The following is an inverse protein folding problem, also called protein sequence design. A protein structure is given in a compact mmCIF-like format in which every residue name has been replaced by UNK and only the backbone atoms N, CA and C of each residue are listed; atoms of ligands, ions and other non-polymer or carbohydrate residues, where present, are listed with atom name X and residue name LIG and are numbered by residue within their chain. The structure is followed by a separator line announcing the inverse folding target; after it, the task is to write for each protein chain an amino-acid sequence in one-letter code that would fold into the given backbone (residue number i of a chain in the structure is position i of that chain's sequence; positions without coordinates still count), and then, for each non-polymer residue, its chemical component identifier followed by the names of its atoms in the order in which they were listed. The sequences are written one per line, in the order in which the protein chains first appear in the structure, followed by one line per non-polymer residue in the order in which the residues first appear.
data_IF_466744096209
#
_entry.id   IF_466744096209
#
_cell.length_a   1.000
_cell.length_b   1.000
_cell.length_c   1.000
_cell.angle_alpha   90.00
_cell.angle_beta   90.00
_cell.angle_gamma   90.00
#
_symmetry.space_group_name_H-M   'P 1'
#
loop_
_entity.id
_entity.type
_entity.pdbx_description
1 polymer ?
#
# COMPACT_ATOMS: atom_id res chain seq x y z
N UNK A 1 5.24 18.14 11.04
CA UNK A 1 4.21 17.49 10.73
C UNK A 1 3.65 17.20 9.16
N UNK A 2 2.61 16.52 9.38
CA UNK A 2 1.91 15.73 8.12
C UNK A 2 0.82 15.57 7.91
N UNK A 3 -0.10 15.80 6.82
CA UNK A 3 -1.30 16.03 6.21
C UNK A 3 -1.36 14.92 5.17
N UNK A 4 -2.42 13.91 5.22
CA UNK A 4 -2.63 13.38 4.08
C UNK A 4 -4.02 13.61 3.50
N UNK A 5 -4.65 13.46 2.31
CA UNK A 5 -5.94 13.47 2.11
C UNK A 5 -6.21 12.35 1.02
N UNK A 6 -6.53 11.79 1.33
CA UNK A 6 -7.10 9.83 0.42
C UNK A 6 -8.65 10.43 0.03
N UNK A 7 -8.54 9.82 -1.37
CA UNK A 7 -10.20 9.64 -1.68
C UNK A 7 -10.12 8.16 -2.18
N UNK A 8 -11.04 7.87 -1.33
CA UNK A 8 -11.21 5.85 -1.26
C UNK A 8 -12.29 5.70 -2.43
N UNK A 9 -11.90 4.58 -3.61
CA UNK A 9 -12.84 3.78 -4.07
C UNK A 9 -12.29 2.65 -4.85
N UNK A 10 -13.29 1.85 -5.23
CA UNK A 10 -13.31 0.33 -5.58
C UNK A 10 -12.05 0.36 -6.96
N UNK A 11 -10.97 -0.85 -6.45
CA UNK A 11 -10.14 -0.99 -7.37
C UNK A 11 -11.13 -1.91 -8.61
N UNK A 12 -11.31 -0.72 -9.63
CA UNK A 12 -11.55 -1.36 -10.78
C UNK A 12 -10.47 -1.80 -11.88
N UNK A 13 -10.09 -2.54 -12.83
CA UNK A 13 -9.95 -2.42 -13.89
C UNK A 13 -10.08 -1.59 -15.02
N UNK A 14 -11.29 -1.30 -15.32
CA UNK A 14 -11.54 -0.09 -16.37
C UNK A 14 -11.65 1.44 -15.43
N UNK A 15 -11.35 1.56 -14.42
CA UNK A 15 -11.06 3.06 -13.95
C UNK A 15 -9.64 3.26 -13.25
N UNK A 16 -8.88 2.08 -12.98
CA UNK A 16 -7.64 2.12 -12.16
C UNK A 16 -6.94 3.00 -12.65
N UNK A 17 -6.32 2.83 -13.91
CA UNK A 17 -5.58 3.85 -14.47
C UNK A 17 -6.28 5.19 -14.28
N UNK A 18 -7.43 5.74 -14.87
CA UNK A 18 -7.83 7.09 -14.93
C UNK A 18 -7.96 7.52 -13.89
N UNK A 19 -7.98 6.46 -12.64
CA UNK A 19 -7.96 7.28 -11.03
C UNK A 19 -6.12 7.14 -10.44
N UNK A 20 -5.64 6.22 -11.16
CA UNK A 20 -4.25 6.73 -10.57
C UNK A 20 -3.57 8.10 -10.96
N UNK A 21 -3.79 8.30 -12.56
CA UNK A 21 -3.18 9.61 -13.33
C UNK A 21 -3.78 10.74 -12.95
N UNK A 22 -4.82 10.53 -11.73
CA UNK A 22 -5.61 12.14 -11.43
C UNK A 22 -4.85 13.03 -10.30
N UNK A 23 -4.39 11.92 -9.23
CA UNK A 23 -3.34 13.16 -8.69
C UNK A 23 -2.32 13.69 -9.50
N UNK A 24 -1.52 12.97 -10.14
CA UNK A 24 -0.66 13.93 -10.67
C UNK A 24 -1.19 15.08 -11.71
N UNK A 25 -2.09 15.19 -12.74
CA UNK A 25 -3.06 15.74 -13.39
C UNK A 25 -3.15 17.30 -12.48
N UNK A 26 -3.82 16.82 -11.22
CA UNK A 26 -4.08 17.60 -10.06
C UNK A 26 -3.02 18.70 -9.87
N UNK A 27 -2.08 17.78 -9.53
CA UNK A 27 -0.75 18.70 -8.81
C UNK A 27 0.13 19.63 -9.82
N UNK A 28 -0.64 19.56 -11.24
CA UNK A 28 0.24 20.66 -12.31
C UNK A 28 -0.07 21.64 -11.72
N UNK A 29 -1.30 22.53 -11.33
CA UNK A 29 -1.88 23.61 -10.70
C UNK A 29 -3.18 23.76 -10.94
N UNK A 30 -3.91 24.54 -10.14
CA UNK A 30 -4.93 25.30 -9.90
C UNK A 30 -5.31 26.49 -10.48
N UNK A 31 -6.30 27.16 -10.34
CA UNK A 31 -6.84 28.50 -10.53
C UNK A 31 -5.94 29.40 -9.88
N UNK A 32 -5.53 29.04 -8.44
CA UNK A 32 -4.29 30.27 -7.45
C UNK A 32 -3.44 29.73 -7.89
N UNK A 33 -3.06 28.66 -8.12
CA UNK A 33 -1.56 28.23 -8.59
C UNK A 33 -1.79 27.67 -9.57
N UNK A 34 -1.17 28.60 -11.21
CA UNK A 34 -1.15 28.02 -12.28
C UNK A 34 -0.82 27.22 -13.02
N UNK A 35 0.76 26.82 -11.98
CA UNK A 35 1.62 25.75 -12.77
C UNK A 35 2.89 25.29 -11.51
N UNK A 36 3.55 24.43 -11.98
CA UNK A 36 4.39 24.02 -11.02
C UNK A 36 5.40 25.14 -10.67
N UNK A 37 5.97 26.35 -11.44
CA UNK A 37 6.65 27.39 -10.94
C UNK A 37 6.27 27.99 -9.82
N UNK A 38 4.75 28.56 -9.60
CA UNK A 38 4.03 29.12 -8.93
C UNK A 38 3.40 28.08 -7.46
N UNK A 39 3.41 27.04 -7.59
CA UNK A 39 3.43 25.67 -6.43
C UNK A 39 4.67 25.92 -5.90
N UNK A 40 5.92 25.85 -6.47
CA UNK A 40 6.78 25.46 -5.89
C UNK A 40 7.16 26.99 -4.93
N UNK A 41 7.08 28.05 -5.68
CA UNK A 41 7.33 29.28 -4.71
C UNK A 41 6.34 29.50 -3.66
N UNK A 42 5.06 29.25 -3.95
CA UNK A 42 3.85 28.84 -2.59
C UNK A 42 4.34 28.25 -1.61
N UNK A 43 5.45 26.97 -1.91
CA UNK A 43 5.59 25.86 -1.11
C UNK A 43 6.97 26.57 -0.13
N UNK A 44 7.75 27.11 -1.17
CA UNK A 44 9.06 27.50 -0.42
C UNK A 44 8.86 28.89 0.09
N UNK A 45 7.66 29.55 0.22
CA UNK A 45 7.26 30.52 1.40
C UNK A 45 6.33 29.56 2.37
N UNK A 46 6.34 28.46 2.15
CA UNK A 46 5.84 28.27 3.45
C UNK A 46 7.32 26.85 4.14
N UNK A 47 8.34 27.20 4.15
CA UNK A 47 9.62 26.70 4.66
C UNK A 47 9.59 26.01 4.25
N UNK A 48 9.58 25.39 2.84
CA UNK A 48 9.83 24.55 1.71
C UNK A 48 9.16 23.15 1.99
N UNK A 49 7.57 23.56 2.99
CA UNK A 49 6.59 22.12 2.54
C UNK A 49 6.74 21.61 1.08
N UNK A 50 5.91 20.38 1.38
CA UNK A 50 6.31 19.46 0.06
C UNK A 50 4.56 19.23 -0.20
N UNK A 51 3.96 18.84 -1.29
CA UNK A 51 2.80 18.53 -1.35
C UNK A 51 2.64 17.16 -2.84
N UNK A 52 2.54 15.83 -2.61
CA UNK A 52 3.17 14.49 -3.32
C UNK A 52 2.03 13.91 -3.65
N UNK A 53 1.56 13.88 -5.23
CA UNK A 53 0.55 13.09 -5.09
C UNK A 53 0.23 11.65 -5.26
N UNK A 54 -0.59 10.71 -4.85
CA UNK A 54 -0.20 9.57 -4.16
C UNK A 54 -1.50 8.45 -4.43
N UNK A 55 -0.89 7.49 -5.06
CA UNK A 55 -1.88 6.44 -5.27
C UNK A 55 -1.48 5.26 -4.44
N UNK A 56 -2.39 4.69 -3.92
CA UNK A 56 -2.62 3.43 -2.63
C UNK A 56 -3.08 2.57 -3.29
N UNK A 57 -2.76 1.22 -3.26
CA UNK A 57 -4.00 0.05 -2.97
C UNK A 57 -3.83 -1.03 -2.01
N UNK A 58 -4.90 -0.76 -1.44
CA UNK A 58 -5.28 -1.41 0.04
C UNK A 58 -6.50 -2.38 -0.21
N UNK A 59 -5.51 -3.80 -0.39
CA UNK A 59 -6.62 -5.08 -0.67
C UNK A 59 -7.44 -4.60 -2.22
N UNK A 60 -8.81 -4.30 -2.13
CA UNK A 60 -9.12 -3.93 -3.47
C UNK A 60 -10.07 -2.43 -3.35
N UNK A 61 -9.30 -2.01 -2.56
CA UNK A 61 -9.53 -0.21 -2.82
C UNK A 61 -8.33 0.49 -3.38
N UNK A 62 -8.85 1.72 -3.72
CA UNK A 62 -7.16 2.24 -4.07
C UNK A 62 -7.72 3.55 -3.77
N UNK A 63 -6.91 4.29 -2.77
CA UNK A 63 -6.83 5.59 -2.29
C UNK A 63 -5.79 6.65 -3.14
N UNK A 64 -6.36 7.69 -3.88
CA UNK A 64 -5.22 8.22 -4.21
C UNK A 64 -5.97 10.03 -3.57
N UNK A 65 -4.78 10.84 -3.90
CA UNK A 65 -4.92 12.01 -3.21
C UNK A 65 -3.64 12.60 -2.87
N UNK A 66 -3.45 13.38 -1.93
CA UNK A 66 -1.92 14.36 -1.94
C UNK A 66 -1.71 14.29 -0.29
N UNK A 67 -0.40 13.46 0.09
CA UNK A 67 0.79 13.87 1.11
C UNK A 67 1.49 15.14 1.17
N UNK A 68 1.58 15.54 2.46
CA UNK A 68 2.01 16.76 2.60
C UNK A 68 2.99 16.91 3.94
N UNK A 69 4.07 17.11 3.81
CA UNK A 69 5.48 17.26 4.55
C UNK A 69 5.50 18.72 4.97
N UNK A 70 5.97 19.35 5.92
CA UNK A 70 5.50 20.56 6.15
C UNK A 70 6.14 20.97 7.46
N UNK A 71 7.18 22.03 8.03
CA UNK A 71 7.40 22.15 9.11
C UNK A 71 6.12 22.23 10.41
N UNK A 72 6.07 22.02 11.64
CA UNK A 72 5.23 22.15 12.32
C UNK A 72 5.04 23.58 12.93
N UNK A 73 4.09 24.02 13.21
CA UNK A 73 3.73 25.77 13.78
C UNK A 73 3.87 25.65 15.21
N UNK A 74 3.87 24.57 15.65
CA UNK A 74 4.48 24.69 17.24
C UNK A 74 5.98 24.71 17.23
N UNK A 75 7.00 24.59 16.00
CA UNK A 75 8.38 24.30 15.92
C UNK A 75 8.52 26.00 15.43
N UNK A 76 7.78 26.39 14.09
CA UNK A 76 8.15 27.62 14.14
C UNK A 76 7.61 29.10 14.67
N UNK A 77 6.46 28.59 15.51
CA UNK A 77 5.98 30.13 16.23
C UNK A 77 5.36 30.72 15.05
N UNK A 78 4.55 30.41 13.75
CA UNK A 78 3.80 30.63 13.00
C UNK A 78 3.24 29.67 12.57
N UNK A 79 1.76 29.83 12.55
CA UNK A 79 0.97 29.45 11.49
C UNK A 79 0.73 29.30 9.89
N UNK A 80 1.70 28.03 9.76
CA UNK A 80 1.13 28.19 8.62
C UNK A 80 0.42 26.73 7.74
N UNK A 81 0.25 25.53 8.51
CA UNK A 81 -1.12 24.75 8.36
C UNK A 81 -2.42 25.56 7.89
N UNK A 82 -3.02 26.23 8.34
CA UNK A 82 -4.53 26.76 7.16
C UNK A 82 -3.60 27.07 6.08
N UNK A 83 -2.82 27.26 5.43
CA UNK A 83 -2.76 27.89 3.96
C UNK A 83 -1.98 26.89 3.31
N UNK A 84 -1.64 25.73 3.97
CA UNK A 84 -0.88 24.28 3.28
C UNK A 84 -2.49 23.69 3.32
N UNK A 85 -3.16 23.71 3.94
CA UNK A 85 -4.53 23.15 3.79
C UNK A 85 -5.12 23.86 3.13
N UNK A 86 -5.34 24.92 2.81
CA UNK A 86 -6.12 25.74 1.61
C UNK A 86 -5.72 25.34 -0.03
N UNK A 87 -4.49 25.27 -0.10
CA UNK A 87 -3.14 24.70 -0.96
C UNK A 87 -3.58 23.42 -1.46
N UNK A 88 -3.87 22.31 -0.79
CA UNK A 88 -4.04 21.30 -0.52
C UNK A 88 -5.49 20.86 -1.07
N UNK A 89 -6.25 21.72 -0.54
CA UNK A 89 -7.78 22.06 -1.11
C UNK A 89 -7.67 22.70 -2.52
N UNK A 90 -7.17 23.58 -2.89
CA UNK A 90 -7.18 23.89 -3.95
C UNK A 90 -6.82 23.21 -5.00
N UNK A 91 -5.73 22.30 -4.57
CA UNK A 91 -5.76 21.44 -5.76
C UNK A 91 -6.06 20.44 -6.41
N UNK A 92 -7.03 19.90 -5.50
CA UNK A 92 -7.87 18.83 -5.17
C UNK A 92 -9.34 19.72 -6.05
N UNK A 93 -9.46 20.83 -5.42
CA UNK A 93 -10.90 20.89 -5.83
C UNK A 93 -11.03 22.01 -6.88
N UNK A 94 -9.99 22.88 -7.50
CA UNK A 94 -10.28 24.17 -8.35
C UNK A 94 -9.08 23.86 -9.68
N UNK A 95 -9.06 22.80 -10.36
CA UNK A 95 -7.77 21.97 -10.67
C UNK A 95 -8.05 23.14 -12.06
N UNK A 96 -7.08 23.40 -12.96
CA UNK A 96 -6.78 23.95 -14.18
C UNK A 96 -7.90 23.20 -15.22
N UNK A 97 -8.75 23.79 -15.24
CA UNK A 97 -9.70 23.60 -16.53
C UNK A 97 -9.78 24.55 -17.64
N UNK A 98 -10.16 24.04 -18.89
CA UNK A 98 -10.74 24.41 -19.80
C UNK A 98 -12.04 24.45 -20.62
N UNK A 99 -12.73 25.28 -20.31
CA UNK A 99 -13.99 25.10 -20.58
C UNK A 99 -15.16 24.24 -19.53
N UNK A 100 -14.62 23.63 -18.54
CA UNK A 100 -15.06 23.17 -16.99
C UNK A 100 -14.25 21.88 -17.44
N UNK A 101 -13.27 21.08 -18.50
CA UNK A 101 -12.61 19.95 -18.77
C UNK A 101 -11.37 20.35 -17.86
N UNK A 102 -10.58 19.52 -17.79
CA UNK A 102 -9.41 19.13 -17.20
C UNK A 102 -8.04 19.41 -18.72
N UNK A 103 -7.17 19.66 -18.46
CA UNK A 103 -6.48 20.52 -19.76
C UNK A 103 -6.12 19.42 -20.34
N UNK A 104 -6.25 19.50 -21.91
CA UNK A 104 -5.90 18.03 -22.71
C UNK A 104 -4.30 18.08 -22.46
N UNK A 105 -3.09 18.69 -22.55
CA UNK A 105 -1.81 18.86 -22.69
C UNK A 105 -1.16 18.60 -21.76
N UNK A 106 -1.94 18.65 -19.81
CA UNK A 106 -1.98 18.45 -18.91
C UNK A 106 -2.10 16.85 -19.05
N UNK A 107 -2.91 16.28 -19.18
CA UNK A 107 -3.36 14.78 -19.06
C UNK A 107 -3.19 14.04 -20.10
N UNK A 108 -2.33 14.60 -21.22
CA UNK A 108 -1.84 14.35 -22.26
C UNK A 108 -0.38 13.57 -21.90
N UNK A 109 0.57 14.67 -21.28
CA UNK A 109 1.48 14.90 -20.21
C UNK A 109 1.63 13.59 -19.26
N UNK A 110 0.78 13.74 -18.69
CA UNK A 110 0.80 12.69 -17.65
C UNK A 110 -0.06 11.76 -17.63
N UNK A 111 -0.60 11.56 -18.67
CA UNK A 111 -0.95 9.89 -19.47
C UNK A 111 0.71 9.24 -20.10
N UNK A 112 1.46 9.84 -20.45
CA UNK A 112 2.30 9.34 -20.88
C UNK A 112 3.64 9.29 -19.54
N UNK A 113 3.83 10.13 -18.55
CA UNK A 113 4.31 9.60 -17.51
C UNK A 113 3.81 8.14 -17.01
N UNK A 114 2.85 8.25 -16.67
CA UNK A 114 1.83 6.75 -16.29
C UNK A 114 2.40 5.41 -16.85
N UNK A 115 2.55 6.02 -18.50
CA UNK A 115 3.18 4.50 -18.45
C UNK A 115 4.24 4.50 -18.80
N UNK A 116 5.30 5.33 -18.56
CA UNK A 116 6.62 5.37 -18.23
C UNK A 116 6.48 4.40 -16.93
N UNK A 117 5.77 4.97 -16.04
CA UNK A 117 5.99 4.65 -14.70
C UNK A 117 5.58 3.05 -14.90
N UNK A 118 4.39 2.46 -15.23
CA UNK A 118 3.86 1.24 -15.37
C UNK A 118 5.00 0.59 -15.95
N UNK A 119 5.68 0.94 -17.39
CA UNK A 119 6.52 0.23 -17.89
C UNK A 119 8.12 -0.32 -16.92
N UNK A 120 8.32 1.40 -16.46
CA UNK A 120 9.14 1.20 -15.14
C UNK A 120 8.94 0.43 -13.67
N UNK A 121 7.90 -0.49 -13.61
CA UNK A 121 7.51 -1.19 -12.59
C UNK A 121 9.00 -2.37 -12.63
N UNK A 122 9.26 -3.31 -13.71
CA UNK A 122 9.98 -4.22 -13.73
C UNK A 122 11.40 -3.74 -13.87
N UNK A 123 11.83 -2.89 -13.15
CA UNK A 123 13.28 -2.17 -12.86
C UNK A 123 13.60 -2.29 -11.32
N UNK A 124 12.47 -2.76 -10.74
CA UNK A 124 12.37 -3.19 -8.86
C UNK A 124 11.72 -4.98 -9.44
N UNK A 125 12.65 -5.97 -10.02
CA UNK A 125 12.49 -7.26 -9.71
C UNK A 125 11.77 -8.49 -9.05
N UNK A 126 12.25 -7.48 -7.61
CA UNK A 126 11.27 -8.22 -6.16
C UNK A 126 9.95 -7.83 -6.58
N UNK A 127 9.54 -6.52 -6.38
CA UNK A 127 8.31 -6.09 -6.70
C UNK A 127 7.91 -6.86 -7.74
N UNK A 128 7.96 -6.25 -8.65
CA UNK A 128 7.77 -6.94 -10.16
C UNK A 128 7.14 -8.37 -9.73
N UNK A 129 7.97 -9.08 -9.54
CA UNK A 129 7.85 -10.85 -9.33
C UNK A 129 6.48 -11.08 -8.37
N UNK A 130 6.64 -9.97 -7.22
CA UNK A 130 5.46 -9.97 -6.47
C UNK A 130 3.99 -9.62 -6.67
N UNK A 131 4.07 -8.38 -7.97
CA UNK A 131 2.77 -7.80 -8.59
C UNK A 131 2.09 -9.29 -9.45
N UNK A 132 3.23 -9.51 -9.92
CA UNK A 132 2.96 -10.90 -11.27
C UNK A 132 2.24 -11.92 -10.59
N UNK A 133 3.12 -12.00 -9.63
CA UNK A 133 2.17 -13.83 -8.52
C UNK A 133 0.94 -13.10 -8.07
N UNK A 134 0.49 -11.72 -7.89
CA UNK A 134 -0.93 -11.35 -7.45
C UNK A 134 -1.89 -11.00 -8.49
N UNK A 135 -1.11 -10.69 -10.25
CA UNK A 135 -2.02 -11.01 -10.72
C UNK A 135 -1.79 -12.45 -11.23
N UNK A 136 -1.84 -13.47 -11.53
CA UNK A 136 -2.00 -14.41 -11.56
C UNK A 136 -2.73 -15.82 -10.36
N UNK A 137 -2.22 -15.24 -8.80
CA UNK A 137 -3.19 -15.95 -8.22
C UNK A 137 -4.55 -15.36 -7.74
N UNK A 138 -4.72 -13.99 -7.94
CA UNK A 138 -5.92 -13.86 -7.53
C UNK A 138 -6.45 -12.84 -9.42
N UNK A 139 -6.59 -13.96 -10.18
CA UNK A 139 -7.15 -13.41 -11.42
C UNK A 139 -8.28 -13.60 -11.35
N UNK A 140 -9.48 -13.69 -10.12
CA UNK A 140 -10.66 -13.74 -10.68
C UNK A 140 -11.23 -12.64 -9.60
N UNK A 141 -10.08 -11.32 -9.08
CA UNK A 141 -10.57 -11.30 -7.90
C UNK A 141 -9.93 -9.43 -8.31
N UNK A 142 -10.49 -8.33 -8.31
CA UNK A 142 -10.37 -6.82 -8.15
C UNK A 142 -8.77 -6.70 -8.14
N UNK A 143 -8.23 -7.68 -6.86
CA UNK A 143 -6.77 -7.68 -6.48
C UNK A 143 -5.86 -8.11 -7.64
N UNK A 144 -5.99 -8.57 -8.02
CA UNK A 144 -5.20 -8.91 -9.29
C UNK A 144 -5.08 -7.60 -10.36
N UNK A 145 -5.81 -6.52 -10.07
CA UNK A 145 -5.80 -5.02 -10.82
C UNK A 145 -4.25 -4.52 -10.19
N UNK A 146 -3.16 -4.11 -11.35
CA UNK A 146 -2.33 -3.05 -10.86
C UNK A 146 -2.62 -1.92 -9.90
N UNK A 147 -1.78 -1.16 -9.20
CA UNK A 147 -2.19 -0.24 -8.56
C UNK A 147 -2.42 1.27 -9.30
N UNK A 148 -1.05 0.96 -10.78
CA UNK A 148 -1.58 2.28 -11.47
C UNK A 148 -2.73 1.62 -12.56
N UNK A 149 -3.28 0.44 -12.66
CA UNK A 149 -3.60 0.43 -13.95
C UNK A 149 -2.81 -0.58 -14.93
N UNK A 150 -3.61 -1.04 -16.31
CA UNK A 150 -2.48 -1.34 -16.94
C UNK A 150 -2.08 -0.36 -18.47
N UNK A 151 -1.03 -0.60 -18.94
CA UNK A 151 -0.59 0.12 -19.47
C UNK A 151 -1.52 0.15 -20.97
N UNK A 152 -2.07 -0.80 -21.67
CA UNK A 152 -3.24 -0.61 -22.34
C UNK A 152 -4.48 -0.03 -22.08
N UNK A 153 -5.00 0.22 -20.89
CA UNK A 153 -6.40 1.12 -20.27
C UNK A 153 -5.60 2.38 -20.25
N UNK A 154 -4.01 2.93 -19.67
CA UNK A 154 -3.30 4.00 -19.11
C UNK A 154 -3.59 4.63 -20.68
N UNK A 155 -3.29 4.11 -21.90
CA UNK A 155 -2.97 4.81 -23.25
C UNK A 155 -4.46 5.07 -23.91
N UNK A 156 -5.89 4.54 -23.43
CA UNK A 156 -6.98 4.93 -23.71
C UNK A 156 -7.35 6.01 -22.90
N UNK A 157 -6.78 6.81 -21.96
CA UNK A 157 -7.07 8.13 -21.05
C UNK A 157 -6.99 9.25 -22.40
N UNK A 158 -8.08 9.66 -21.77
CA UNK A 158 -8.56 10.78 -22.42
C UNK A 158 -9.33 12.07 -21.15
N UNK A 159 -9.15 13.59 -21.77
CA UNK A 159 -9.67 14.17 -21.04
C UNK A 159 -10.60 14.51 -20.66
N UNK A 160 -11.52 14.37 -21.44
CA UNK A 160 -13.12 13.93 -21.01
C UNK A 160 -13.52 13.19 -20.07
N UNK A 161 -13.21 11.59 -19.90
CA UNK A 161 -13.24 10.69 -19.53
C UNK A 161 -12.42 10.97 -18.17
N UNK A 162 -11.57 11.80 -18.35
CA UNK A 162 -10.69 11.79 -16.84
C UNK A 162 -11.65 12.94 -16.24
N UNK A 163 -11.84 13.73 -17.03
CA UNK A 163 -13.21 15.10 -16.14
C UNK A 163 -14.08 14.23 -15.99
N UNK A 164 -14.79 13.46 -16.27
CA UNK A 164 -16.18 12.66 -15.39
C UNK A 164 -15.43 11.93 -14.40
N UNK A 165 -14.74 11.17 -14.45
CA UNK A 165 -13.89 10.26 -13.60
C UNK A 165 -13.49 11.28 -12.41
N UNK A 166 -12.80 12.54 -12.29
CA UNK A 166 -12.59 13.21 -11.22
C UNK A 166 -13.57 13.92 -10.51
N UNK A 167 -15.08 14.37 -11.14
CA UNK A 167 -16.15 14.75 -10.64
C UNK A 167 -17.67 13.24 -9.75
N UNK A 168 -16.99 12.32 -10.26
CA UNK A 168 -17.75 10.99 -9.97
C UNK A 168 -17.22 10.92 -8.75
N UNK A 169 -15.37 10.84 -8.21
CA UNK A 169 -14.67 10.62 -7.28
C UNK A 169 -15.02 11.96 -6.36
N UNK A 170 -14.91 12.97 -6.47
CA UNK A 170 -14.99 14.17 -5.43
C UNK A 170 -16.63 14.02 -5.32
N UNK A 171 -17.86 13.37 -5.83
CA UNK A 171 -18.73 13.12 -5.39
C UNK A 171 -19.15 12.09 -4.70
N UNK A 172 -18.79 10.81 -4.90
CA UNK A 172 -19.26 9.33 -4.51
C UNK A 172 -18.12 8.75 -3.92
N UNK A 173 -16.47 9.62 -3.19
CA UNK A 173 -15.55 8.45 -2.40
C UNK A 173 -15.68 8.90 -0.97
N UNK A 174 -15.60 8.38 -0.12
CA UNK A 174 -15.14 8.61 1.13
C UNK A 174 -13.94 9.23 1.08
N UNK A 175 -13.75 10.29 1.99
CA UNK A 175 -12.61 11.23 1.89
C UNK A 175 -11.78 10.75 3.61
N UNK A 176 -10.60 10.36 3.81
CA UNK A 176 -9.84 9.42 4.74
C UNK A 176 -8.85 10.61 4.87
N UNK A 177 -8.73 11.63 6.29
CA UNK A 177 -7.99 12.85 6.17
C UNK A 177 -6.86 12.42 7.66
N UNK A 178 -5.52 11.98 7.77
CA UNK A 178 -4.56 12.30 8.36
C UNK A 178 -3.89 13.13 9.33
N UNK A 179 -3.56 13.54 10.00
CA UNK A 179 -2.80 14.88 10.53
C UNK A 179 -2.02 14.65 11.56
N UNK A 180 -0.93 14.69 11.61
CA UNK A 180 -0.19 14.65 12.70
C UNK A 180 1.33 16.13 12.72
N UNK A 181 1.14 16.68 14.20
CA UNK A 181 1.46 17.44 14.41
C UNK A 181 1.34 18.32 15.95
N UNK A 182 1.09 19.68 16.02
CA UNK A 182 1.35 20.43 17.14
C UNK A 182 0.10 21.23 17.60
N UNK A 183 -1.26 21.27 16.32
CA UNK A 183 -1.95 22.00 16.43
C UNK A 183 -3.20 20.90 17.13
N UNK A 184 -4.06 21.69 18.05
CA UNK A 184 -4.86 20.93 18.58
C UNK A 184 -6.36 20.47 17.32
N UNK A 185 -6.55 18.95 17.33
CA UNK A 185 -7.25 17.85 16.24
C UNK A 185 -9.14 18.68 16.05
N UNK A 186 -9.69 19.42 17.21
CA UNK A 186 -10.70 20.50 17.25
C UNK A 186 -10.29 21.47 15.92
N UNK A 187 -9.16 22.53 16.02
CA UNK A 187 -8.87 23.34 15.46
C UNK A 187 -8.59 23.25 13.76
N UNK A 188 -7.65 21.98 13.47
CA UNK A 188 -7.67 20.79 12.17
C UNK A 188 -8.55 20.53 11.88
N UNK A 189 -9.56 19.68 12.10
CA UNK A 189 -10.92 19.66 11.66
C UNK A 189 -11.82 20.82 11.36
N UNK A 190 -11.75 21.73 12.17
CA UNK A 190 -12.45 23.08 11.57
C UNK A 190 -11.59 23.89 10.38
N UNK A 191 -10.44 23.71 10.42
CA UNK A 191 -9.57 24.36 9.38
C UNK A 191 -10.10 23.54 7.94
N UNK A 192 -10.04 21.78 7.99
CA UNK A 192 -10.32 21.16 6.89
C UNK A 192 -11.93 21.19 6.27
N UNK A 193 -12.46 21.12 7.51
CA UNK A 193 -13.83 21.30 7.04
C UNK A 193 -14.29 22.50 6.21
N UNK A 194 -13.52 23.44 6.51
CA UNK A 194 -13.86 24.83 5.92
C UNK A 194 -13.49 25.13 4.48
N UNK A 195 -12.10 24.43 4.50
CA UNK A 195 -11.22 24.52 3.15
C UNK A 195 -11.59 23.89 2.20
N UNK A 196 -12.26 22.40 2.85
CA UNK A 196 -13.02 21.13 1.77
C UNK A 196 -14.44 21.56 2.05
N UNK A 197 -14.85 22.50 2.42
CA UNK A 197 -16.46 22.75 2.06
C UNK A 197 -17.43 23.41 0.87
N UNK A 198 -16.36 23.30 0.29
CA UNK A 198 -16.66 23.35 -1.38
C UNK A 198 -17.02 22.13 -2.26
N UNK A 199 -16.30 21.05 -1.76
CA UNK A 199 -16.48 19.98 -1.99
C UNK A 199 -17.81 19.52 -2.94
N UNK A 200 -17.99 19.24 -4.16
CA UNK A 200 -19.17 18.83 -4.25
C UNK A 200 -19.61 17.10 -3.80
N UNK A 201 -20.35 16.83 -3.07
CA UNK A 201 -20.85 15.34 -2.38
C UNK A 201 -22.16 15.27 -2.96
N UNK A 202 -22.52 13.46 -3.55
CA UNK A 202 -23.51 12.81 -3.56
C UNK A 202 -23.88 11.90 -3.09
N UNK A 203 -24.28 11.09 -3.39
CA UNK A 203 -24.66 10.17 -2.77
C UNK A 203 -23.03 9.27 -2.61
N UNK A 204 -22.35 8.72 -1.38
CA UNK A 204 -21.11 8.21 -0.86
C UNK A 204 -21.35 7.06 -1.70
N UNK A 205 -20.27 6.20 -2.30
CA UNK A 205 -19.93 5.02 -2.41
C UNK A 205 -19.88 4.23 -1.07
N UNK A 206 -20.79 3.39 -0.30
CA UNK A 206 -20.78 2.41 0.57
C UNK A 206 -20.46 1.25 -0.20
N UNK A 207 -20.76 0.33 -0.69
CA UNK A 207 -19.95 -0.64 -1.40
C UNK A 207 -18.16 -0.86 -1.58
N UNK A 208 -17.83 0.08 -1.08
CA UNK A 208 -16.38 -0.12 -1.21
C UNK A 208 -15.66 -0.96 0.09
N UNK A 209 -14.95 -1.89 -0.80
CA UNK A 209 -14.32 -3.36 0.22
C UNK A 209 -13.33 -4.28 -0.65
N UNK A 210 -13.19 -5.24 0.28
CA UNK A 210 -12.19 -5.72 -0.04
C UNK A 210 -13.05 -7.65 -0.14
N UNK A 211 -13.06 -8.46 -0.96
CA UNK A 211 -13.12 -9.70 -0.67
C UNK A 211 -11.89 -10.47 -0.03
N UNK A 212 -12.57 -11.41 0.71
CA UNK A 212 -11.33 -12.05 1.30
C UNK A 212 -11.58 -13.56 0.67
N UNK A 213 -11.21 -14.41 0.03
CA UNK A 213 -11.02 -15.48 -0.56
C UNK A 213 -10.29 -16.33 0.76
N UNK A 214 -10.88 -17.40 1.09
CA UNK A 214 -10.03 -17.87 2.33
C UNK A 214 -9.33 -19.25 1.49
N UNK A 215 -9.80 -19.56 0.62
CA UNK A 215 -9.20 -20.78 0.05
C UNK A 215 -8.59 -20.80 -1.64
N UNK A 216 -7.63 -21.77 -1.98
CA UNK A 216 -7.20 -21.33 -2.97
C UNK A 216 -7.74 -21.87 -4.23
N UNK A 217 -7.98 -21.07 -5.41
CA UNK A 217 -8.92 -21.66 -6.77
C UNK A 217 -8.46 -23.01 -6.98
N UNK A 218 -7.83 -23.28 -7.02
CA UNK A 218 -7.18 -25.22 -7.13
C UNK A 218 -6.79 -26.04 -5.94
N UNK A 219 -6.86 -27.20 -5.93
CA UNK A 219 -5.83 -28.01 -4.91
C UNK A 219 -4.83 -27.88 -5.01
N UNK A 220 -3.99 -27.88 -6.13
CA UNK A 220 -2.72 -27.94 -6.60
C UNK A 220 -2.39 -26.61 -6.88
N UNK A 221 -1.11 -26.06 -6.11
CA UNK A 221 -0.71 -24.67 -6.58
C UNK A 221 -0.33 -24.22 -7.91
N UNK A 222 -0.58 -23.02 -8.51
CA UNK A 222 -0.14 -22.78 -10.15
C UNK A 222 1.19 -22.23 -10.26
N UNK A 223 1.96 -23.18 -11.19
CA UNK A 223 2.92 -22.71 -11.75
C UNK A 223 3.10 -21.53 -12.72
N UNK A 224 3.64 -20.39 -12.47
CA UNK A 224 3.57 -19.75 -13.83
C UNK A 224 5.38 -19.30 -13.76
N UNK A 225 5.87 -18.80 -15.01
CA UNK A 225 7.36 -18.85 -15.46
C UNK A 225 7.07 -17.56 -16.43
N UNK A 226 7.51 -16.57 -15.87
CA UNK A 226 7.78 -15.68 -17.03
C UNK A 226 8.88 -15.27 -17.90
N UNK A 227 10.18 -15.29 -18.77
CA UNK A 227 11.25 -15.14 -19.08
C UNK A 227 11.42 -13.43 -19.50
N UNK A 228 12.64 -13.58 -18.85
CA UNK A 228 12.96 -11.80 -18.58
C UNK A 228 14.66 -11.86 -19.02
N UNK A 229 15.11 -10.31 -19.31
CA UNK A 229 16.53 -10.48 -19.68
C UNK A 229 17.40 -10.18 -18.51
N UNK A 230 17.18 -10.46 -17.66
CA UNK A 230 17.85 -10.73 -16.22
C UNK A 230 18.98 -11.45 -15.59
N UNK A 231 19.67 -10.99 -15.08
CA UNK A 231 20.76 -12.09 -14.14
C UNK A 231 20.52 -12.77 -13.23
N UNK A 232 19.41 -12.71 -12.86
CA UNK A 232 19.31 -13.05 -11.49
C UNK A 232 17.28 -13.86 -11.56
N UNK A 233 17.23 -14.88 -11.57
CA UNK A 233 15.65 -15.00 -10.98
C UNK A 233 14.87 -14.85 -9.73
N UNK A 234 13.84 -14.43 -9.83
CA UNK A 234 13.05 -13.65 -8.98
C UNK A 234 12.18 -15.10 -8.99
N UNK A 235 11.97 -15.42 -7.66
CA UNK A 235 11.15 -16.79 -6.98
C UNK A 235 10.16 -16.47 -6.20
N UNK A 236 8.85 -16.32 -6.37
CA UNK A 236 7.49 -15.30 -5.38
C UNK A 236 6.68 -16.83 -5.90
N UNK A 237 6.04 -16.94 -4.02
CA UNK A 237 5.52 -17.91 -3.18
C UNK A 237 4.10 -17.50 -2.36
N UNK A 238 3.20 -17.29 -3.46
CA UNK A 238 1.81 -16.94 -2.80
C UNK A 238 0.99 -18.09 -2.05
N UNK A 239 0.50 -17.58 -0.47
CA UNK A 239 0.02 -18.46 0.26
C UNK A 239 -1.39 -17.88 0.89
N UNK A 240 -2.09 -18.34 0.95
CA UNK A 240 -3.70 -18.07 1.48
C UNK A 240 -3.84 -18.31 2.91
N UNK A 241 -3.77 -17.63 3.98
CA UNK A 241 -4.05 -17.70 5.00
C UNK A 241 -4.79 -18.36 5.77
N UNK A 242 -5.86 -18.62 5.11
CA UNK A 242 -7.15 -19.16 6.18
C UNK A 242 -8.11 -18.19 6.52
N UNK A 243 -7.59 -16.89 7.33
CA UNK A 243 -8.08 -16.17 7.76
C UNK A 243 -8.83 -14.79 7.45
N UNK A 244 -9.69 -13.58 7.95
CA UNK A 244 -9.91 -13.08 7.29
C UNK A 244 -8.98 -11.33 8.86
N UNK A 245 -8.85 -10.66 8.17
CA UNK A 245 -8.69 -9.22 8.92
C UNK A 245 -9.36 -8.62 10.32
N UNK A 246 -10.69 -9.00 9.96
CA UNK A 246 -11.39 -8.78 11.15
C UNK A 246 -11.34 -9.40 12.29
N UNK A 247 -10.07 -10.77 12.36
CA UNK A 247 -10.33 -12.17 13.26
C UNK A 247 -9.21 -11.09 14.27
N UNK A 248 -9.60 -11.45 15.30
CA UNK A 248 -8.79 -11.30 16.43
C UNK A 248 -7.34 -11.77 16.39
N UNK A 249 -7.36 -12.91 15.78
CA UNK A 249 -5.77 -13.30 15.34
C UNK A 249 -4.67 -12.45 14.40
N UNK A 250 -4.96 -11.51 14.05
CA UNK A 250 -3.86 -10.05 13.66
C UNK A 250 -2.55 -10.11 14.31
N UNK A 251 -2.42 -10.22 15.17
CA UNK A 251 -1.22 -10.12 15.79
C UNK A 251 -0.57 -11.69 15.67
N UNK A 252 -1.01 -12.50 16.12
CA UNK A 252 -0.59 -13.86 15.60
C UNK A 252 -0.22 -13.80 14.01
N UNK A 253 -0.37 -13.02 12.75
CA UNK A 253 0.09 -13.19 11.92
C UNK A 253 1.10 -12.38 11.77
N UNK A 254 1.17 -11.21 12.56
CA UNK A 254 2.69 -10.12 12.79
C UNK A 254 3.75 -10.97 12.66
N UNK A 255 3.31 -12.09 14.12
CA UNK A 255 4.41 -13.07 14.88
C UNK A 255 4.60 -14.13 13.81
N UNK A 256 3.74 -14.80 13.44
CA UNK A 256 3.96 -15.97 12.31
C UNK A 256 4.84 -14.94 11.13
N UNK A 257 4.51 -14.36 10.55
CA UNK A 257 5.58 -13.69 9.45
C UNK A 257 6.74 -13.10 10.09
N UNK A 258 7.01 -12.17 10.69
CA UNK A 258 8.36 -12.45 11.85
C UNK A 258 8.99 -13.75 12.11
N UNK A 259 8.27 -14.67 12.67
CA UNK A 259 9.00 -16.37 12.57
C UNK A 259 9.26 -17.01 11.46
N UNK A 260 8.63 -16.66 9.80
CA UNK A 260 8.76 -17.19 8.38
C UNK A 260 9.82 -16.73 7.93
N UNK A 261 9.36 -15.30 7.09
CA UNK A 261 10.12 -15.16 7.08
C UNK A 261 10.66 -12.83 6.73
N UNK A 262 9.91 -12.56 7.58
CA UNK A 262 9.65 -11.22 8.33
C UNK A 262 10.78 -10.68 8.71
N UNK A 263 11.86 -11.27 9.33
CA UNK A 263 13.29 -10.68 9.62
C UNK A 263 14.43 -11.37 9.70
N UNK A 264 15.44 -10.94 10.09
CA UNK A 264 16.76 -10.92 9.47
C UNK A 264 17.26 -12.58 10.76
N UNK A 265 16.10 -12.60 11.62
CA UNK A 265 16.21 -14.12 12.61
C UNK A 265 15.57 -14.57 12.25
N UNK A 266 14.53 -14.90 11.21
CA UNK A 266 13.59 -15.79 10.17
C UNK A 266 14.04 -17.30 9.95
N UNK A 267 13.26 -18.71 9.77
CA UNK A 267 13.88 -19.18 9.33
C UNK A 267 14.15 -19.10 7.80
N UNK A 268 13.12 -18.45 7.16
CA UNK A 268 13.85 -18.62 6.11
C UNK A 268 15.10 -17.64 5.64
N UNK A 269 15.18 -16.68 6.06
CA UNK A 269 16.95 -15.91 6.20
C UNK A 269 17.85 -17.14 6.78
N UNK A 270 17.65 -17.52 7.97
CA UNK A 270 18.47 -17.91 8.51
C UNK A 270 19.00 -19.56 7.76
N UNK A 271 17.68 -20.02 7.48
CA UNK A 271 18.10 -21.50 6.23
C UNK A 271 17.94 -21.26 5.48
N UNK A 272 17.53 -20.63 3.81
CA UNK A 272 17.86 -20.46 2.84
C UNK A 272 18.97 -19.50 2.48
N UNK A 273 18.90 -18.46 2.93
CA UNK A 273 20.12 -17.54 3.00
C UNK A 273 21.83 -18.06 3.67
N UNK A 274 21.53 -17.84 5.14
CA UNK A 274 22.86 -18.19 5.62
C UNK A 274 23.29 -19.97 5.73
N UNK A 275 22.50 -20.44 6.02
CA UNK A 275 23.10 -21.99 5.86
C UNK A 275 23.06 -22.76 4.90
N UNK A 276 22.01 -22.29 3.58
CA UNK A 276 22.10 -23.18 2.59
C UNK A 276 22.92 -22.31 1.31
N UNK A 277 23.02 -21.15 1.58
CA UNK A 277 23.60 -20.17 0.32
C UNK A 277 22.34 -20.13 -0.75
N UNK A 278 21.01 -20.51 -1.18
CA UNK A 278 20.13 -20.86 -1.63
C UNK A 278 19.84 -19.55 -2.89
N UNK A 279 19.85 -18.40 -2.18
CA UNK A 279 19.63 -17.13 -2.46
C UNK A 279 20.48 -15.91 -1.84
N UNK A 280 20.00 -14.31 -2.99
CA UNK A 280 20.75 -13.25 -2.38
C UNK A 280 20.08 -12.33 -1.22
N UNK A 281 19.06 -12.87 -1.61
CA UNK A 281 17.79 -12.28 -0.98
C UNK A 281 16.44 -12.71 -0.49
N UNK A 282 15.53 -13.16 0.84
CA UNK A 282 14.88 -13.80 0.90
C UNK A 282 14.05 -12.74 2.19
N UNK A 283 12.49 -13.03 1.83
CA UNK A 283 11.06 -12.46 2.66
C UNK A 283 10.23 -13.11 2.50
N UNK A 284 9.19 -13.02 3.66
CA UNK A 284 7.73 -12.83 3.84
C UNK A 284 7.31 -11.47 3.95
N UNK A 285 6.07 -11.22 3.30
CA UNK A 285 5.50 -10.26 3.77
C UNK A 285 3.96 -10.58 3.72
N UNK A 286 3.09 -9.81 4.53
CA UNK A 286 1.76 -10.58 4.54
C UNK A 286 0.53 -8.92 3.68
N UNK A 287 -0.63 -9.13 3.67
CA UNK A 287 -1.12 -8.21 2.87
C UNK A 287 -2.24 -8.70 3.27
N UNK A 288 -2.37 -7.67 4.85
CA UNK A 288 -3.46 -7.80 5.60
C UNK A 288 -4.64 -8.00 5.09
N UNK A 289 -5.08 -7.16 4.19
CA UNK A 289 -6.19 -6.45 3.51
C UNK A 289 -7.07 -8.02 2.77
N UNK A 290 -5.63 -9.09 2.59
CA UNK A 290 -6.31 -10.31 1.05
C UNK A 290 -6.28 -11.41 2.09
N UNK A 291 -5.94 -11.07 3.31
CA UNK A 291 -5.27 -12.74 3.77
C UNK A 291 -4.31 -13.57 3.21
N UNK A 292 -2.67 -13.02 2.58
CA UNK A 292 -2.38 -13.13 2.20
C UNK A 292 -1.24 -13.13 2.45
N UNK A 293 0.09 -14.55 2.42
CA UNK A 293 1.38 -14.41 2.65
C UNK A 293 2.12 -14.63 1.23
N UNK A 294 3.19 -13.61 1.14
CA UNK A 294 3.78 -13.66 0.19
C UNK A 294 5.36 -13.98 0.45
N UNK A 295 6.59 -14.87 -0.28
CA UNK A 295 7.60 -15.29 -0.27
C UNK A 295 8.28 -14.58 -1.20
N UNK A 296 9.30 -13.86 -1.33
CA UNK A 296 9.98 -13.38 -2.33
C UNK A 296 11.03 -13.83 -2.28
N UNK A 297 12.10 -14.46 -2.94
CA UNK A 297 13.41 -14.67 -2.80
C UNK A 297 14.27 -14.28 -4.50
N UNK A 298 15.71 -13.73 -4.21
CA UNK A 298 16.66 -13.56 -5.48
C UNK A 298 17.21 -14.61 -5.46
N UNK A 299 16.91 -15.88 -5.92
CA UNK A 299 18.18 -16.99 -6.98
C UNK A 299 18.69 -17.14 -7.88
N UNK A 300 19.63 -17.68 -7.90
CA UNK A 300 20.14 -18.44 -9.17
C UNK A 300 19.47 -19.74 -9.76
N UNK A 301 18.90 -19.37 -11.54
CA UNK A 301 17.97 -19.86 -11.35
C UNK A 301 18.37 -21.48 -11.34
N UNK A 302 19.74 -22.18 -11.33
CA UNK A 302 19.57 -23.68 -11.46
C UNK A 302 19.64 -24.21 -9.22
N UNK A 303 18.82 -23.11 -8.85
CA UNK A 303 18.84 -23.28 -6.94
C UNK A 303 17.19 -23.24 -6.91
N UNK A 304 16.26 -23.05 -8.09
CA UNK A 304 14.99 -23.07 -7.78
C UNK A 304 14.31 -24.24 -7.52
N UNK A 305 14.32 -25.29 -7.90
CA UNK A 305 13.90 -26.55 -6.86
C UNK A 305 14.36 -26.12 -5.48
N UNK A 306 15.23 -26.65 -5.22
CA UNK A 306 16.03 -26.44 -4.05
C UNK A 306 15.28 -25.32 -3.25
N UNK A 307 15.27 -24.06 -3.65
CA UNK A 307 14.80 -23.03 -3.24
C UNK A 307 13.25 -23.36 -2.68
N UNK A 308 12.74 -23.28 -3.36
CA UNK A 308 11.00 -23.96 -3.46
C UNK A 308 10.79 -25.10 -1.94
N UNK A 309 11.84 -26.35 -2.29
CA UNK A 309 11.68 -27.14 -1.67
C UNK A 309 11.43 -26.63 0.37
N UNK A 310 12.76 -25.62 0.45
CA UNK A 310 13.12 -25.35 1.07
C UNK A 310 12.25 -24.43 1.78
N UNK A 311 11.89 -23.27 1.04
CA UNK A 311 10.47 -22.63 1.48
C UNK A 311 9.36 -23.24 2.12
N UNK A 312 8.96 -24.14 1.77
CA UNK A 312 7.79 -24.95 1.70
C UNK A 312 8.01 -25.40 3.09
N UNK A 313 9.47 -26.37 3.10
CA UNK A 313 10.33 -27.07 4.75
C UNK A 313 10.33 -26.19 5.60
N UNK A 314 10.19 -25.13 5.46
CA UNK A 314 10.18 -23.92 6.92
C UNK A 314 8.81 -23.49 7.23
N UNK A 315 8.15 -23.56 6.16
CA UNK A 315 6.43 -23.05 6.64
C UNK A 315 6.04 -24.58 7.36
N UNK A 316 6.46 -25.86 6.95
CA UNK A 316 5.97 -26.90 7.82
C UNK A 316 6.70 -26.62 8.93
N UNK A 317 7.58 -26.50 9.43
CA UNK A 317 8.62 -26.49 10.37
C UNK A 317 7.48 -25.46 11.56
N UNK A 318 7.01 -24.51 11.13
CA UNK A 318 6.05 -23.83 12.02
C UNK A 318 5.19 -24.15 12.30
N UNK A 319 4.66 -25.37 11.49
CA UNK A 319 3.04 -25.53 11.45
C UNK A 319 3.56 -26.80 12.65
N UNK A 320 4.59 -27.37 12.15
CA UNK A 320 4.78 -28.63 13.29
C UNK A 320 5.40 -28.07 14.76
N UNK A 321 5.42 -26.78 14.77
CA UNK A 321 6.68 -26.45 16.31
C UNK A 321 7.80 -26.63 16.13
N UNK A 322 8.56 -27.12 14.88
CA UNK A 322 9.70 -27.10 15.30
C UNK A 322 10.56 -25.74 14.86
N UNK A 323 10.65 -24.86 16.16
CA UNK A 323 11.02 -23.78 16.45
C UNK A 323 11.22 -23.73 17.96
N UNK A 324 12.58 -23.09 18.37
CA UNK A 324 12.95 -22.95 19.73
C UNK A 324 12.19 -21.53 20.20
N UNK A 325 12.26 -21.86 21.60
CA UNK A 325 11.13 -20.22 22.26
C UNK A 325 12.50 -18.92 21.92
N UNK A 326 13.37 -19.30 21.85
CA UNK A 326 14.43 -18.44 21.25
C UNK A 326 13.85 -17.77 19.97
N UNK A 327 13.66 -18.37 19.03
CA UNK A 327 13.20 -17.63 17.73
C UNK A 327 11.84 -17.21 17.89
N UNK A 328 11.11 -18.04 18.34
CA UNK A 328 9.42 -17.12 18.90
C UNK A 328 9.95 -15.94 19.48
N UNK A 329 10.31 -15.88 20.90
CA UNK A 329 11.17 -14.55 21.32
C UNK A 329 11.51 -13.81 20.14
N UNK A 330 12.43 -13.95 19.60
CA UNK A 330 12.80 -12.73 18.80
C UNK A 330 11.89 -12.55 17.23
N UNK A 331 11.00 -13.57 17.18
CA UNK A 331 10.00 -13.09 16.36
C UNK A 331 9.21 -12.08 17.18
N UNK A 332 8.78 -11.99 18.25
CA UNK A 332 7.45 -11.36 18.62
C UNK A 332 8.17 -10.01 19.02
N UNK A 333 9.82 -10.24 19.58
CA UNK A 333 10.23 -8.87 19.87
C UNK A 333 10.48 -7.90 18.31
N UNK A 334 10.91 -8.50 17.26
CA UNK A 334 11.29 -8.11 15.76
C UNK A 334 9.28 -7.25 15.50
N UNK A 335 8.23 -8.13 15.71
CA UNK A 335 7.26 -7.98 15.35
C UNK A 335 6.41 -6.69 15.80
N UNK A 336 6.52 -6.64 17.77
CA UNK A 336 6.31 -5.56 18.29
C UNK A 336 6.82 -4.38 18.18
N UNK A 337 8.51 -4.61 17.82
CA UNK A 337 9.41 -3.30 17.75
C UNK A 337 9.06 -2.58 16.01
N UNK A 338 8.78 -2.92 15.12
CA UNK A 338 8.11 -2.65 13.89
C UNK A 338 7.24 -2.29 14.60
N UNK A 339 5.91 -2.44 14.90
CA UNK A 339 4.56 -1.51 15.38
C UNK A 339 5.07 -0.32 15.81
N UNK A 340 6.04 -0.63 16.99
CA UNK A 340 6.15 0.44 18.10
C UNK A 340 6.80 1.89 17.13
N UNK A 341 7.90 1.32 16.26
CA UNK A 341 8.71 2.04 14.68
C UNK A 341 7.95 2.77 14.30
N UNK A 342 6.63 2.40 13.79
CA UNK A 342 5.44 2.77 13.18
C UNK A 342 4.77 4.72 13.74
N UNK A 343 4.73 5.03 14.96
CA UNK A 343 4.85 5.81 15.58
C UNK A 343 6.09 6.80 15.74
N UNK A 344 6.90 6.24 15.26
CA UNK A 344 8.21 7.29 15.20
C UNK A 344 8.44 8.22 13.88
N UNK A 345 7.37 8.05 13.23
CA UNK A 345 7.70 8.89 11.91
C UNK A 345 6.04 9.29 11.05
N UNK A 346 6.08 10.64 11.04
CA UNK A 346 4.49 10.76 10.64
C UNK A 346 4.44 10.40 9.30
N UNK A 347 5.02 9.54 7.86
CA UNK A 347 4.48 9.65 6.77
C UNK A 347 3.76 7.62 7.45
N UNK A 348 4.77 6.87 8.25
CA UNK A 348 5.17 5.57 8.86
C UNK A 348 3.23 5.22 8.89
N UNK A 349 3.07 5.93 10.31
CA UNK A 349 1.99 6.42 11.00
C UNK A 349 0.73 6.57 10.35
N UNK A 350 1.12 7.77 9.10
CA UNK A 350 -0.44 7.76 8.55
C UNK A 350 -0.54 7.10 7.52
N UNK A 351 0.51 5.76 7.00
CA UNK A 351 0.08 4.66 6.16
C UNK A 351 -0.29 3.42 7.11
N UNK A 352 -0.07 3.59 8.79
CA UNK A 352 -0.74 2.57 9.56
C UNK A 352 -1.91 3.01 9.89
N UNK A 353 -2.37 3.93 9.95
CA UNK A 353 -3.88 4.68 9.89
C UNK A 353 -4.90 4.41 8.42
N UNK A 354 -4.25 4.73 7.83
CA UNK A 354 -5.46 4.26 6.59
C UNK A 354 -5.47 3.23 6.19
N UNK A 355 -4.64 1.54 6.99
CA UNK A 355 -4.49 0.63 6.35
C UNK A 355 -5.38 0.27 7.50
N UNK A 356 -5.54 0.60 8.85
CA UNK A 356 -6.58 0.52 9.92
C UNK A 356 -7.73 0.91 9.75
N UNK A 357 -8.09 2.04 9.46
CA UNK A 357 -9.12 3.04 9.19
C UNK A 357 -9.95 1.82 7.43
N UNK A 358 -9.36 1.83 6.85
CA UNK A 358 -9.96 0.92 5.57
C UNK A 358 -10.35 -0.69 6.55
N UNK A 359 -9.74 -0.92 7.18
CA UNK A 359 -10.21 -2.28 7.70
C UNK A 359 -10.98 -2.09 8.87
N UNK A 360 -11.62 -0.97 9.76
CA UNK A 360 -12.47 -0.68 10.19
C UNK A 360 -12.01 -1.06 11.80
N UNK A 361 -10.55 -1.11 11.97
CA UNK A 361 -9.91 -1.10 13.30
C UNK A 361 -9.98 0.05 13.55
N UNK A 362 -9.93 0.26 15.13
CA UNK A 362 -9.30 1.33 15.72
C UNK A 362 -8.16 1.31 17.03
N UNK A 363 -7.53 0.66 16.16
CA UNK A 363 -6.67 0.39 17.73
C UNK A 363 -4.70 0.79 16.96
N UNK A 364 -4.10 1.30 18.39
CA UNK A 364 -2.82 1.92 17.80
C UNK A 364 -1.96 1.31 17.77
N UNK A 365 -0.72 1.82 17.53
CA UNK A 365 0.74 0.77 17.00
C UNK A 365 1.35 0.58 18.07
N UNK A 366 1.69 1.06 19.57
CA UNK A 366 1.55 0.15 20.45
C UNK A 366 0.79 -0.78 21.41
N UNK A 367 -0.81 -0.30 21.11
CA UNK A 367 -1.93 -0.85 21.52
C UNK A 367 -1.66 -2.59 20.50
N UNK A 368 -1.39 -2.42 19.34
CA UNK A 368 -1.08 -3.63 18.41
C UNK A 368 -0.43 -4.05 18.92
N UNK A 369 1.37 -3.71 19.47
CA UNK A 369 1.96 -4.03 19.86
C UNK A 369 2.25 -4.89 21.21
N UNK A 370 1.26 -4.48 21.75
CA UNK A 370 1.00 -5.16 23.08
C UNK A 370 0.44 -6.50 23.17
N UNK A 371 -0.49 -6.80 22.20
CA UNK A 371 -1.14 -8.24 21.44
C UNK A 371 -0.44 -8.78 21.15
N UNK A 372 0.45 -8.05 20.36
CA UNK A 372 1.88 -8.89 19.50
C UNK A 372 2.50 -9.57 20.41
N UNK A 373 2.95 -9.00 21.77
CA UNK A 373 3.56 -9.65 23.04
C UNK A 373 3.20 -10.74 23.92
N UNK A 374 1.69 -10.47 23.70
CA UNK A 374 1.03 -11.56 24.22
C UNK A 374 1.24 -13.17 23.48
N UNK A 375 1.41 -13.07 22.21
CA UNK A 375 1.46 -14.36 21.18
C UNK A 375 2.36 -15.68 21.92
N UNK A 376 1.72 -16.63 21.62
CA UNK A 376 2.08 -18.14 22.51
C UNK A 376 2.45 -18.88 20.92
N UNK A 377 2.81 -20.12 21.45
CA UNK A 377 3.72 -21.05 20.18
C UNK A 377 2.38 -21.71 19.96
N UNK A 378 1.26 -22.11 20.26
CA UNK A 378 0.18 -22.83 19.81
C UNK A 378 -0.76 -21.95 18.97
N UNK A 379 -0.74 -20.88 19.03
CA UNK A 379 -1.66 -19.40 18.06
C UNK A 379 -0.95 -19.52 17.24
N UNK A 380 0.31 -19.07 16.71
CA UNK A 380 1.66 -19.21 16.20
C UNK A 380 1.20 -20.65 15.07
N UNK A 381 1.32 -21.85 15.46
CA UNK A 381 1.13 -23.30 14.72
C UNK A 381 -0.68 -23.13 14.60
N UNK A 382 -1.56 -22.91 15.27
CA UNK A 382 -2.79 -22.63 14.78
C UNK A 382 -3.13 -21.93 13.43
N UNK A 383 -2.41 -20.94 13.47
CA UNK A 383 -2.57 -19.97 12.47
C UNK A 383 -2.00 -20.45 11.22
N UNK A 384 -0.86 -21.18 11.70
CA UNK A 384 -0.18 -21.53 10.03
C UNK A 384 -0.78 -23.08 10.20
N UNK A 385 -1.24 -23.83 10.56
CA UNK A 385 -2.13 -25.12 10.08
C UNK A 385 -3.21 -24.57 8.62
N UNK A 386 -3.75 -23.75 8.85
CA UNK A 386 -4.58 -22.87 7.32
C UNK A 386 -3.96 -22.64 6.67
N UNK A 387 -3.20 -22.37 6.37
CA UNK A 387 -1.83 -21.42 5.41
C UNK A 387 -2.25 -22.75 3.89
N UNK A 388 -2.78 -22.52 2.92
CA UNK A 388 -2.56 -23.27 1.61
C UNK A 388 -1.83 -22.00 0.66
N UNK A 389 -0.44 -22.97 -0.02
CA UNK A 389 -0.22 -22.49 -1.27
C UNK A 389 -0.79 -22.48 -2.54
N UNK A 390 -0.78 -21.22 -3.21
CA UNK A 390 -2.13 -20.82 -4.28
C UNK A 390 -1.28 -20.88 -5.55
N UNK A 391 -0.29 -20.24 -5.79
CA UNK A 391 0.71 -19.78 -6.70
C UNK A 391 1.89 -19.85 -6.43
N UNK A 392 2.60 -20.12 -7.20
CA UNK A 392 4.22 -20.19 -7.76
C UNK A 392 5.30 -19.47 -8.95
N UNK A 393 5.10 -18.63 -8.74
CA UNK A 393 5.92 -17.76 -10.29
C UNK A 393 7.32 -16.90 -9.92
#
# INVERSE_FOLDING_TARGET
AWLSVNLLTQLRRETAACTAVLPYVLRRGCTRLPDLEAIAAELDGLYGAHITPVVHKLGEIQAVGFEADFADDGALGEEIFPRLAADVADLLLHPNTRGGLLRPDIVDSERTQLIARIRAAVNNKRSYARERLYTHMCCCEDFAVPRLGEEADAERIHYRKLTMRYHDLLSTSPVEIFYCGSIDGKRVARILTDVLSTMPRGALDEDIGTDIRMNALEEQPRYVTETLPVAQAQLAVGYRLGTCMEDPDLPVLFVLNALYGGCVTSKLFLNLRERLSLCYSVGSQLDTHKGLLTVTSGIAANHYERALTEITAQLDAVRSGDFTDEELRCAIRSAAGDLRARADAPDTLAWYWLNRTVQGLDIDPPEMAALVEEVTRDDVMSAAAGIVCDCVY
#
